data_IF_693969853356
#
_entry.id   IF_693969853356
#
_cell.length_a   1.000
_cell.length_b   1.000
_cell.length_c   1.000
_cell.angle_alpha   90.00
_cell.angle_beta   90.00
_cell.angle_gamma   90.00
#
_symmetry.space_group_name_H-M   'P 1'
#
loop_
_entity.id
_entity.type
_entity.pdbx_description
1 polymer ?
#
# COMPACT_ATOMS: atom_id res chain seq x y z
N UNK A 1 16.62 1.95 11.96
CA UNK A 1 16.54 -0.14 11.54
C UNK A 1 15.36 0.43 10.33
N UNK A 2 14.76 -0.24 8.88
CA UNK A 2 14.33 0.27 8.07
C UNK A 2 12.53 0.10 8.88
N UNK A 3 12.07 0.71 9.14
CA UNK A 3 10.59 0.15 10.19
C UNK A 3 9.69 -0.46 8.85
N UNK A 4 9.77 -1.58 9.22
CA UNK A 4 8.97 -3.36 8.19
C UNK A 4 7.53 -3.04 8.13
N UNK A 5 6.90 -2.89 7.01
CA UNK A 5 5.19 -2.30 7.11
C UNK A 5 4.61 -3.69 7.78
N UNK A 6 3.68 -3.63 8.43
CA UNK A 6 2.52 -4.28 8.84
C UNK A 6 1.54 -4.38 8.18
N UNK A 7 0.44 -5.23 8.16
CA UNK A 7 -1.09 -5.44 7.50
C UNK A 7 -2.07 -4.00 8.73
N UNK A 8 -2.58 -3.52 7.70
CA UNK A 8 -3.22 -2.23 7.72
C UNK A 8 -2.86 -1.12 7.83
N UNK A 9 -1.36 -1.05 7.38
CA UNK A 9 -0.49 0.42 7.36
C UNK A 9 -1.09 0.66 6.23
N UNK A 10 -1.00 2.34 6.23
CA UNK A 10 -1.22 3.04 4.62
C UNK A 10 0.16 3.53 3.89
N UNK A 11 0.04 2.57 2.93
CA UNK A 11 1.22 3.18 2.13
C UNK A 11 0.92 3.66 0.92
N UNK A 12 2.19 4.21 -0.02
CA UNK A 12 1.86 4.59 -1.27
C UNK A 12 3.01 4.13 -2.25
N UNK A 13 3.02 4.37 -3.31
CA UNK A 13 4.35 4.18 -4.11
C UNK A 13 4.79 5.55 -3.49
N UNK A 14 6.44 5.45 -4.04
CA UNK A 14 7.70 6.60 -3.79
C UNK A 14 7.07 7.44 -5.21
N UNK A 15 6.87 6.63 -6.34
CA UNK A 15 6.71 7.31 -7.47
C UNK A 15 5.04 8.05 -7.59
N UNK A 16 4.50 7.88 -6.75
CA UNK A 16 3.37 8.74 -6.55
C UNK A 16 2.02 7.82 -6.71
N UNK A 17 0.83 7.95 -6.71
CA UNK A 17 0.12 7.03 -6.61
C UNK A 17 -0.84 6.77 -5.74
N UNK A 18 -2.11 6.09 -5.33
CA UNK A 18 -3.15 6.12 -4.55
C UNK A 18 -2.73 5.54 -3.60
N UNK A 19 -3.34 6.47 -2.22
CA UNK A 19 -2.82 5.59 -0.90
C UNK A 19 -3.62 4.04 -1.01
N UNK A 20 -2.60 3.20 -0.23
CA UNK A 20 -2.88 1.41 -0.13
C UNK A 20 -2.81 0.98 1.09
N UNK A 21 -3.20 -0.25 1.29
CA UNK A 21 -3.13 -0.76 2.68
C UNK A 21 -2.57 -1.99 2.45
N UNK A 22 -1.65 -1.88 3.39
CA UNK A 22 -0.86 -3.01 3.30
C UNK A 22 -2.06 -4.48 3.88
N UNK A 23 -2.01 -5.61 2.92
CA UNK A 23 -3.12 -6.14 3.23
C UNK A 23 -2.34 -8.33 3.74
N UNK A 24 -0.78 -8.17 3.37
CA UNK A 24 -0.52 -9.25 3.30
C UNK A 24 1.07 -9.00 3.30
N UNK A 25 2.12 -10.03 3.93
CA UNK A 25 3.60 -10.07 3.49
C UNK A 25 3.78 -11.64 2.80
N UNK A 26 4.25 -11.47 1.49
CA UNK A 26 4.47 -12.70 0.96
C UNK A 26 5.79 -13.08 1.42
N UNK A 27 5.91 -14.63 1.43
CA UNK A 27 7.59 -15.01 1.80
C UNK A 27 8.26 -14.40 1.22
N UNK A 28 8.49 -14.18 -0.11
CA UNK A 28 9.24 -13.63 -1.15
C UNK A 28 9.81 -12.61 -1.03
N UNK A 29 9.22 -11.48 0.48
CA UNK A 29 9.64 -10.26 0.77
C UNK A 29 9.10 -8.95 0.19
N UNK A 30 7.94 -9.48 -0.79
CA UNK A 30 6.84 -8.44 -0.88
C UNK A 30 5.90 -7.82 -0.33
N UNK A 31 5.60 -7.12 -0.22
CA UNK A 31 4.25 -6.45 0.66
C UNK A 31 2.55 -6.55 -0.63
N UNK A 32 2.18 -7.38 0.06
CA UNK A 32 0.50 -7.38 -1.22
C UNK A 32 -0.19 -6.05 -0.21
N UNK A 33 -0.97 -5.25 -1.56
CA UNK A 33 -1.31 -4.20 -1.08
C UNK A 33 -2.55 -3.80 -1.57
N UNK A 34 -3.59 -3.63 -1.03
CA UNK A 34 -4.96 -3.18 -1.58
C UNK A 34 -5.43 -1.73 -1.49
N UNK A 35 -6.33 -1.40 -2.39
CA UNK A 35 -6.41 -0.02 -2.37
C UNK A 35 -7.94 -0.03 -3.36
N UNK A 36 -8.16 1.13 -3.43
CA UNK A 36 -9.72 1.37 -4.26
C UNK A 36 -9.79 2.58 -5.24
N UNK A 37 -9.74 2.12 -7.14
CA UNK A 37 -9.92 3.20 -7.70
C UNK A 37 -10.83 3.92 -7.54
N UNK A 38 -11.19 4.88 -7.90
CA UNK A 38 -12.23 6.05 -7.88
C UNK A 38 -12.67 6.86 -9.33
N UNK A 39 -13.82 5.99 -10.00
CA UNK A 39 -14.13 6.59 -11.52
C UNK A 39 -15.72 7.06 -10.45
N UNK A 40 -16.06 8.56 -10.72
CA UNK A 40 -17.21 8.68 -10.38
C UNK A 40 -17.85 8.62 -8.60
N UNK A 41 -18.66 8.03 -8.81
CA UNK A 41 -19.40 7.60 -7.58
C UNK A 41 -19.06 5.71 -6.84
N UNK A 42 -18.27 5.21 -8.32
CA UNK A 42 -17.88 3.69 -8.44
C UNK A 42 -16.16 3.46 -7.67
N UNK A 43 -16.42 2.82 -6.70
CA UNK A 43 -14.95 1.98 -6.12
C UNK A 43 -15.06 0.53 -6.50
N UNK A 44 -13.65 0.78 -7.49
CA UNK A 44 -13.10 -0.59 -7.89
C UNK A 44 -11.89 -1.48 -6.98
N UNK A 45 -12.36 -2.39 -6.39
CA UNK A 45 -11.08 -2.84 -5.39
C UNK A 45 -9.79 -3.41 -6.40
N UNK A 46 -8.51 -3.40 -5.81
CA UNK A 46 -7.37 -3.20 -6.89
C UNK A 46 -6.04 -4.09 -5.92
N UNK A 47 -5.80 -4.42 -6.21
CA UNK A 47 -4.78 -5.27 -5.48
C UNK A 47 -3.31 -5.65 -6.23
N UNK A 48 -1.73 -5.35 -5.65
CA UNK A 48 -1.18 -5.77 -6.21
C UNK A 48 0.36 -5.58 -5.16
N UNK A 49 1.52 -6.49 -5.17
CA UNK A 49 2.50 -6.95 -4.71
C UNK A 49 3.59 -5.89 -5.01
N UNK A 50 3.80 -5.48 -4.21
CA UNK A 50 5.68 -4.58 -3.76
C UNK A 50 6.48 -4.35 -3.49
N UNK A 51 7.86 -4.69 -3.59
CA UNK A 51 8.84 -4.16 -2.94
C UNK A 51 9.25 -2.95 -1.72
N UNK A 52 9.68 -3.44 -0.74
CA UNK A 52 9.69 -2.78 0.18
C UNK A 52 10.54 -0.89 -0.06
N UNK A 53 10.61 -0.98 -0.54
CA UNK A 53 12.13 -0.31 -1.23
C UNK A 53 11.15 0.91 -1.76
N UNK A 54 10.06 0.21 -2.94
CA UNK A 54 9.07 1.27 -3.72
C UNK A 54 8.04 1.79 -2.76
N UNK A 55 7.67 1.28 -1.59
CA UNK A 55 6.76 2.10 -0.73
C UNK A 55 7.14 3.09 0.31
N UNK A 56 6.24 3.67 0.49
CA UNK A 56 6.41 4.38 1.92
C UNK A 56 5.10 5.14 2.77
N UNK A 57 5.20 4.94 3.88
CA UNK A 57 4.49 5.16 4.96
C UNK A 57 3.66 6.39 5.04
N UNK A 58 2.15 6.56 4.73
CA UNK A 58 1.83 7.60 4.66
C UNK A 58 1.13 7.80 6.44
N UNK A 59 1.76 8.34 6.91
CA UNK A 59 1.41 8.86 7.93
C UNK A 59 0.15 9.55 8.14
N UNK A 60 -0.55 9.08 8.94
CA UNK A 60 -2.36 9.45 9.01
C UNK A 60 -1.85 10.83 10.16
N UNK A 61 -1.12 11.93 10.07
CA UNK A 61 -1.52 12.69 10.87
C UNK A 61 -2.85 13.27 11.18
N UNK A 62 -3.13 12.95 12.71
CA UNK A 62 -4.36 12.97 13.30
C UNK A 62 -4.93 14.27 12.92
#
# INVERSE_FOLDING_TARGET
MADSFKTGDVVKLKSGGPNMTINDHAASGMYLCNWFNREGDIWTPQHAAFKPDQLMAVDRSQ
#
